data_IF_261564092894
#
_entry.id   IF_261564092894
#
_cell.length_a   1.000
_cell.length_b   1.000
_cell.length_c   1.000
_cell.angle_alpha   90.00
_cell.angle_beta   90.00
_cell.angle_gamma   90.00
#
_symmetry.space_group_name_H-M   'P 1'
#
loop_
_entity.id
_entity.type
_entity.pdbx_description
1 polymer ?
#
# COMPACT_ATOMS: atom_id res chain seq x y z
N UNK A 1 7.52 12.95 10.87
CA UNK A 1 5.94 12.24 10.28
C UNK A 1 6.36 10.53 11.19
N UNK A 2 7.56 9.68 11.14
CA UNK A 2 8.21 8.76 11.79
C UNK A 2 8.31 8.62 12.54
N UNK A 3 8.15 7.71 13.82
CA UNK A 3 8.48 7.78 14.98
C UNK A 3 10.11 6.23 14.71
N UNK A 4 10.61 6.31 15.36
CA UNK A 4 11.17 5.10 15.48
C UNK A 4 10.95 4.12 17.27
N UNK A 5 11.42 2.64 16.46
CA UNK A 5 10.49 1.24 16.96
C UNK A 5 11.97 0.43 17.12
N UNK A 6 12.21 -0.50 18.43
CA UNK A 6 13.04 -1.25 18.57
C UNK A 6 12.43 -2.69 18.10
N UNK A 7 12.24 -3.55 17.56
CA UNK A 7 11.41 -5.03 17.42
C UNK A 7 12.48 -5.76 16.79
N UNK A 8 12.04 -6.84 17.30
CA UNK A 8 12.84 -8.59 17.32
C UNK A 8 12.13 -8.73 15.81
N UNK A 9 13.29 -9.25 15.12
CA UNK A 9 13.22 -9.91 13.98
C UNK A 9 13.80 -11.16 14.32
N UNK A 10 13.20 -12.02 12.84
CA UNK A 10 12.96 -13.59 12.84
C UNK A 10 14.02 -13.34 11.77
N UNK A 11 15.17 -14.54 11.40
CA UNK A 11 15.59 -14.90 9.76
C UNK A 11 15.23 -16.15 9.21
N UNK A 12 14.28 -15.78 8.05
CA UNK A 12 14.32 -16.79 7.29
C UNK A 12 15.03 -17.70 6.51
N UNK A 13 15.08 -18.82 6.52
CA UNK A 13 16.11 -20.28 6.92
C UNK A 13 16.95 -20.12 5.42
N UNK A 14 17.07 -19.18 4.89
CA UNK A 14 17.79 -19.43 3.35
C UNK A 14 19.18 -18.41 3.74
N UNK A 15 19.32 -17.81 5.34
CA UNK A 15 20.57 -17.53 5.76
C UNK A 15 21.34 -17.99 6.69
N UNK A 16 20.60 -18.84 7.56
CA UNK A 16 20.33 -19.40 8.83
C UNK A 16 20.36 -21.06 8.96
N UNK A 17 21.68 -21.25 8.06
CA UNK A 17 21.94 -22.51 8.67
C UNK A 17 23.77 -22.66 9.81
N UNK A 18 22.40 -22.62 11.30
CA UNK A 18 23.94 -23.47 12.10
C UNK A 18 23.22 -24.42 12.84
N UNK A 19 24.63 -25.38 13.11
CA UNK A 19 23.90 -26.74 13.36
C UNK A 19 23.01 -26.86 14.50
N UNK A 20 21.84 -26.27 14.16
CA UNK A 20 21.52 -26.45 15.71
C UNK A 20 19.59 -26.12 15.80
N UNK A 21 19.43 -26.00 14.48
CA UNK A 21 18.25 -25.82 14.32
C UNK A 21 17.20 -24.49 15.35
N UNK A 22 18.18 -23.75 15.16
CA UNK A 22 17.76 -22.87 16.38
C UNK A 22 17.42 -20.90 15.31
N UNK A 23 15.62 -20.69 15.23
CA UNK A 23 15.44 -19.67 14.30
C UNK A 23 16.62 -18.34 14.89
N UNK A 24 17.51 -17.96 14.63
CA UNK A 24 18.36 -16.48 14.82
C UNK A 24 17.50 -15.64 15.22
N UNK A 25 17.26 -15.18 15.97
CA UNK A 25 16.72 -13.65 16.72
C UNK A 25 17.76 -12.67 16.66
N UNK A 26 17.24 -11.41 15.90
CA UNK A 26 17.90 -10.21 16.04
C UNK A 26 17.11 -8.89 16.32
N UNK A 27 17.66 -8.05 16.68
CA UNK A 27 16.87 -6.55 16.82
C UNK A 27 17.19 -5.44 15.65
N UNK A 28 15.93 -4.79 15.52
CA UNK A 28 16.05 -4.21 14.42
C UNK A 28 15.53 -2.74 14.99
N UNK A 29 15.89 -1.52 14.19
CA UNK A 29 15.64 -0.45 14.25
C UNK A 29 14.44 -0.14 13.68
N UNK A 30 13.54 0.15 13.71
CA UNK A 30 12.20 0.49 12.48
C UNK A 30 11.41 1.59 12.60
N UNK A 31 11.18 2.01 11.89
CA UNK A 31 10.80 3.81 11.62
C UNK A 31 9.27 3.28 10.77
N UNK A 32 8.41 4.07 11.94
CA UNK A 32 6.79 3.62 11.33
C UNK A 32 5.86 4.65 11.76
N UNK A 33 4.98 4.85 11.15
CA UNK A 33 4.28 6.00 11.60
C UNK A 33 2.85 5.22 12.35
N UNK A 34 2.61 6.14 13.34
CA UNK A 34 1.19 5.53 14.02
C UNK A 34 0.05 6.89 13.49
N UNK A 35 -1.06 6.81 13.79
CA UNK A 35 -2.00 7.27 13.57
C UNK A 35 -2.23 8.53 14.45
N UNK A 36 -1.00 9.01 15.00
CA UNK A 36 -1.37 10.34 15.59
C UNK A 36 -0.01 11.23 14.42
N UNK A 37 0.08 10.45 13.14
CA UNK A 37 1.18 11.44 12.35
C UNK A 37 0.43 11.96 11.49
N UNK A 38 0.84 13.21 11.38
CA UNK A 38 -0.22 14.37 10.82
C UNK A 38 -0.51 13.89 9.29
N UNK A 39 0.46 12.77 8.31
CA UNK A 39 0.69 12.50 7.27
C UNK A 39 -0.07 10.85 7.45
N UNK A 40 -0.78 10.63 7.86
CA UNK A 40 -1.08 9.54 8.37
C UNK A 40 -2.93 9.65 7.73
N UNK A 41 -3.26 8.87 7.11
CA UNK A 41 -4.85 9.36 6.33
C UNK A 41 -5.79 8.05 6.42
N UNK A 42 -6.30 8.10 7.87
CA UNK A 42 -7.18 6.92 8.22
C UNK A 42 -8.28 6.23 7.33
N UNK A 43 -8.63 4.77 6.96
CA UNK A 43 -9.75 4.43 6.68
C UNK A 43 -11.14 4.73 7.71
N UNK A 44 -10.84 5.66 8.62
CA UNK A 44 -11.55 5.76 9.61
C UNK A 44 -12.04 7.37 9.83
N UNK A 45 -12.38 7.85 9.49
CA UNK A 45 -13.52 9.23 9.88
C UNK A 45 -12.70 9.98 10.96
N UNK A 46 -11.29 9.96 10.66
CA UNK A 46 -10.64 11.83 10.98
C UNK A 46 -10.89 13.07 9.96
N UNK A 47 -10.86 13.91 10.97
CA UNK A 47 -11.19 15.31 9.85
C UNK A 47 -10.46 15.61 9.38
N UNK A 48 -9.42 15.04 8.44
CA UNK A 48 -8.07 15.35 7.62
C UNK A 48 -8.64 14.64 6.02
N UNK A 49 -9.20 14.15 5.94
CA UNK A 49 -10.14 13.54 4.49
C UNK A 49 -10.92 14.63 4.35
N UNK A 50 -10.58 15.07 2.91
CA UNK A 50 -11.13 15.98 2.07
C UNK A 50 -12.83 14.87 1.95
N UNK A 51 -13.52 16.10 2.08
CA UNK A 51 -15.03 15.25 2.91
C UNK A 51 -15.68 14.88 1.17
N UNK A 52 -15.26 15.57 -0.11
CA UNK A 52 -15.82 15.63 -1.40
C UNK A 52 -15.24 13.92 -1.80
N UNK A 53 -13.87 13.35 -1.63
CA UNK A 53 -13.70 12.29 -1.67
C UNK A 53 -13.95 10.91 -1.06
N UNK A 54 -14.23 11.30 0.44
CA UNK A 54 -14.70 9.73 1.38
C UNK A 54 -16.70 9.91 0.61
N UNK A 55 -16.76 11.23 0.05
CA UNK A 55 -18.59 10.96 -0.32
C UNK A 55 -18.54 10.51 -1.96
N UNK A 56 -17.89 10.49 -2.58
CA UNK A 56 -17.57 9.72 -3.72
C UNK A 56 -17.20 8.06 -3.74
N UNK A 57 -16.83 7.98 -2.62
CA UNK A 57 -16.01 6.28 -2.45
C UNK A 57 -17.46 5.91 -1.73
N UNK A 58 -18.22 6.39 -0.64
CA UNK A 58 -19.25 5.92 -0.33
C UNK A 58 -20.16 5.95 -0.82
N UNK A 59 -20.73 7.00 -1.90
CA UNK A 59 -21.89 6.83 -2.95
C UNK A 59 -21.71 5.75 -4.03
N UNK A 60 -20.67 4.78 -4.42
CA UNK A 60 -20.72 3.74 -5.18
C UNK A 60 -20.82 2.58 -4.09
N UNK A 61 -20.72 2.19 -2.57
CA UNK A 61 -20.60 1.62 -2.08
C UNK A 61 -22.19 0.87 -1.68
N UNK A 62 -22.76 -0.51 -1.80
CA UNK A 62 -24.05 -1.14 -1.56
C UNK A 62 -24.33 -0.78 0.43
N UNK A 63 -24.92 -0.14 0.26
CA UNK A 63 -25.89 -0.15 2.06
C UNK A 63 -25.75 -1.39 2.61
N UNK A 64 -26.46 -2.10 1.50
CA UNK A 64 -26.77 -3.49 2.11
C UNK A 64 -25.39 -4.32 2.86
N UNK A 65 -24.24 -4.27 2.70
CA UNK A 65 -23.62 -5.10 2.73
C UNK A 65 -22.06 -4.12 3.42
N UNK A 66 -22.09 -4.58 4.99
CA UNK A 66 -21.25 -3.90 6.06
C UNK A 66 -19.93 -3.45 6.09
N UNK A 67 -19.21 -2.98 6.78
CA UNK A 67 -17.86 -3.03 7.32
C UNK A 67 -16.65 -3.54 6.13
N UNK A 68 -17.22 -4.64 5.18
CA UNK A 68 -16.41 -5.17 4.57
C UNK A 68 -16.20 -3.92 3.38
N UNK A 69 -17.37 -3.55 2.72
CA UNK A 69 -17.33 -2.48 1.69
C UNK A 69 -16.85 -1.44 1.94
N UNK A 70 -16.24 -0.63 2.83
CA UNK A 70 -16.12 0.30 3.53
C UNK A 70 -14.05 0.04 3.22
N UNK A 71 -14.04 -0.98 3.83
CA UNK A 71 -12.30 -1.85 3.03
C UNK A 71 -11.80 -1.49 1.51
N UNK A 72 -12.95 -2.18 0.90
CA UNK A 72 -13.03 -1.95 -0.77
C UNK A 72 -12.66 -0.84 -1.02
N UNK A 73 -13.46 0.43 -0.69
CA UNK A 73 -13.52 1.65 -0.89
C UNK A 73 -12.33 2.56 -0.62
N UNK A 74 -11.61 2.13 0.49
CA UNK A 74 -10.47 3.03 0.67
C UNK A 74 -9.11 2.22 -0.59
N UNK A 75 -9.00 0.93 -1.13
CA UNK A 75 -8.43 0.43 -1.90
C UNK A 75 -8.25 0.70 -2.82
N UNK A 76 -9.10 1.19 -3.45
CA UNK A 76 -9.70 2.25 -4.85
C UNK A 76 -9.29 3.34 -4.35
N UNK A 77 -9.46 4.10 -3.59
CA UNK A 77 -8.97 5.19 -3.02
C UNK A 77 -7.31 5.62 -3.13
N UNK A 78 -6.93 4.53 -2.29
CA UNK A 78 -5.30 4.53 -2.49
C UNK A 78 -5.01 3.91 -3.99
N UNK A 79 -5.66 3.25 -4.66
CA UNK A 79 -5.04 2.76 -6.10
C UNK A 79 -5.04 4.20 -7.13
N UNK A 80 -6.42 4.48 -6.87
CA UNK A 80 -6.22 6.10 -7.69
C UNK A 80 -5.17 7.57 -7.21
N UNK A 81 -5.08 7.55 -6.10
CA UNK A 81 -3.92 8.35 -5.46
C UNK A 81 -2.17 7.93 -6.07
N UNK A 82 -2.18 6.64 -5.75
CA UNK A 82 -1.04 6.53 -6.01
C UNK A 82 -0.87 6.42 -8.11
N UNK A 83 -1.85 6.03 -8.67
CA UNK A 83 -1.80 6.45 -9.69
C UNK A 83 -1.38 7.71 -10.73
N UNK A 84 -1.64 8.37 -10.17
CA UNK A 84 -1.95 9.80 -10.70
C UNK A 84 -0.64 10.55 -9.59
N UNK A 85 -0.09 10.28 -8.73
CA UNK A 85 0.98 11.06 -7.50
C UNK A 85 2.45 10.84 -8.12
N UNK A 86 3.10 11.66 -8.64
CA UNK A 86 4.26 12.01 -9.01
C UNK A 86 5.33 13.16 -7.68
N UNK A 87 6.27 12.58 -6.99
CA UNK A 87 7.25 13.52 -6.26
C UNK A 87 8.89 13.74 -6.70
N UNK A 88 9.43 14.09 -5.90
CA UNK A 88 11.44 14.64 -6.08
C UNK A 88 11.38 13.12 -6.61
N UNK A 89 11.36 12.28 -5.82
CA UNK A 89 11.95 10.87 -5.72
C UNK A 89 11.14 9.83 -7.03
N UNK A 90 10.45 10.83 -8.04
CA UNK A 90 8.97 9.83 -9.06
C UNK A 90 8.22 9.51 -8.76
N UNK A 91 7.17 8.65 -10.39
CA UNK A 91 6.27 8.59 -9.95
C UNK A 91 5.85 7.27 -8.43
N UNK A 92 4.70 8.00 -8.22
CA UNK A 92 4.42 6.84 -7.27
C UNK A 92 3.90 5.28 -7.25
N UNK A 93 3.56 4.99 -8.54
CA UNK A 93 3.33 3.86 -9.17
C UNK A 93 4.61 3.17 -9.35
N UNK A 94 5.82 3.66 -9.58
CA UNK A 94 7.07 2.89 -9.97
C UNK A 94 7.55 1.87 -7.96
N UNK A 95 6.93 3.04 -7.52
CA UNK A 95 7.64 2.93 -5.54
C UNK A 95 6.58 1.67 -5.34
N UNK A 96 5.36 1.60 -5.55
CA UNK A 96 4.74 0.58 -5.76
C UNK A 96 4.88 -0.88 -6.67
N UNK A 97 5.53 -0.72 -7.68
CA UNK A 97 5.43 -1.69 -8.34
C UNK A 97 7.08 -2.40 -7.69
N UNK A 98 8.36 -1.83 -7.88
CA UNK A 98 9.35 -2.10 -7.30
C UNK A 98 9.35 -2.81 -6.03
N UNK A 99 8.34 -2.20 -4.87
CA UNK A 99 8.08 -2.87 -3.79
C UNK A 99 7.73 -4.34 -4.29
N UNK A 100 6.41 -4.56 -4.68
CA UNK A 100 5.60 -5.74 -5.25
C UNK A 100 6.66 -6.65 -5.83
N UNK A 101 7.87 -6.28 -6.34
CA UNK A 101 8.16 -7.04 -7.30
C UNK A 101 9.35 -7.65 -6.32
N UNK A 102 10.33 -6.84 -5.66
CA UNK A 102 11.24 -6.97 -4.36
C UNK A 102 10.12 -8.30 -4.00
N UNK A 103 9.22 -8.47 -2.70
CA UNK A 103 8.55 -9.06 -2.35
C UNK A 103 7.98 -10.50 -3.02
N UNK A 104 7.42 -11.01 -4.04
CA UNK A 104 7.99 -11.75 -4.41
C UNK A 104 9.27 -12.18 -5.09
N UNK A 105 10.36 -11.80 -5.23
CA UNK A 105 11.47 -12.56 -5.19
C UNK A 105 12.42 -12.71 -3.88
N UNK A 106 12.04 -12.30 -2.89
CA UNK A 106 12.10 -12.76 -1.14
C UNK A 106 11.13 -13.34 -0.61
N UNK A 107 10.14 -14.17 -2.09
CA UNK A 107 8.97 -15.50 -1.39
C UNK A 107 7.85 -14.82 -0.33
N UNK A 108 8.22 -13.84 -0.47
CA UNK A 108 7.10 -12.49 0.77
C UNK A 108 5.71 -12.62 0.47
N UNK A 109 4.94 -13.64 0.66
CA UNK A 109 3.64 -12.86 0.37
C UNK A 109 2.97 -12.19 1.21
N UNK A 110 2.18 -11.14 0.22
CA UNK A 110 1.46 -9.55 0.69
C UNK A 110 0.51 -9.84 -0.01
N UNK A 111 -0.88 -10.50 0.29
CA UNK A 111 -1.97 -10.01 -0.75
C UNK A 111 -2.37 -8.40 -0.85
N UNK A 112 -2.23 -7.61 0.07
CA UNK A 112 -2.78 -6.73 0.44
C UNK A 112 -1.94 -5.06 -0.77
N UNK A 113 -0.50 -5.15 -0.82
CA UNK A 113 0.31 -5.25 -1.90
C UNK A 113 0.19 -5.61 -3.13
N UNK A 114 -0.27 -6.92 -2.93
CA UNK A 114 0.00 -7.60 -4.60
C UNK A 114 -1.79 -6.99 -4.93
N UNK A 115 -2.93 -7.24 -4.29
CA UNK A 115 -4.23 -6.68 -4.60
C UNK A 115 -4.20 -5.09 -4.84
N UNK A 116 -3.38 -3.92 -4.24
CA UNK A 116 -3.04 -2.44 -4.59
C UNK A 116 -2.23 -2.25 -5.60
N UNK A 117 -1.13 -3.21 -6.39
CA UNK A 117 0.02 -2.68 -7.23
C UNK A 117 -1.51 -3.56 -8.49
N UNK A 118 -2.50 -4.39 -8.49
CA UNK A 118 -3.20 -5.37 -9.64
C UNK A 118 -4.09 -3.71 -9.96
N UNK A 119 -4.87 -3.12 -9.26
CA UNK A 119 -5.71 -2.00 -8.95
C UNK A 119 -5.26 -0.88 -9.44
N UNK A 120 -3.92 -0.55 -9.41
CA UNK A 120 -2.89 0.85 -9.81
C UNK A 120 -2.78 0.43 -11.43
N UNK A 121 -1.84 -0.73 -11.84
CA UNK A 121 -1.26 -1.25 -12.94
C UNK A 121 -2.69 -1.28 -13.76
N UNK A 122 -4.33 -1.45 -13.76
CA UNK A 122 -5.58 -1.13 -14.59
C UNK A 122 -5.24 0.60 -14.28
N UNK A 123 -5.34 1.32 -13.67
CA UNK A 123 -5.87 2.58 -13.86
C UNK A 123 -4.18 3.10 -14.78
N UNK A 124 -3.08 2.84 -14.61
CA UNK A 124 -2.41 3.56 -15.18
C UNK A 124 -2.19 2.91 -16.81
N UNK A 125 -2.76 1.20 -17.45
CA UNK A 125 -3.18 1.31 -18.09
C UNK A 125 -4.51 2.34 -19.06
N UNK A 126 -5.23 2.07 -18.59
CA UNK A 126 -6.25 2.76 -18.94
C UNK A 126 -5.89 4.29 -19.18
N UNK A 127 -5.31 4.79 -18.60
CA UNK A 127 -4.74 5.89 -18.72
C UNK A 127 -3.71 6.43 -20.29
N UNK A 128 -2.97 5.48 -19.85
CA UNK A 128 -2.06 4.88 -20.97
C UNK A 128 -3.02 5.28 -22.46
N UNK A 129 -3.46 4.09 -22.49
CA UNK A 129 -4.76 4.22 -23.42
C UNK A 129 -5.47 5.40 -24.02
N UNK A 130 -5.91 6.36 -22.76
CA UNK A 130 -6.99 7.64 -22.85
C UNK A 130 -6.11 8.34 -24.30
N UNK A 131 -4.77 7.83 -23.56
CA UNK A 131 -3.55 9.26 -23.51
C UNK A 131 -3.36 8.89 -25.57
N UNK A 132 -3.11 7.83 -26.15
CA UNK A 132 -2.60 7.45 -26.87
C UNK A 132 -4.14 8.02 -28.24
N UNK A 133 -5.43 7.84 -27.75
CA UNK A 133 -6.63 7.74 -28.71
C UNK A 133 -6.19 9.44 -28.80
N UNK A 134 -6.31 10.47 -27.98
CA UNK A 134 -6.39 11.54 -28.06
C UNK A 134 -5.26 11.98 -28.65
N UNK A 135 -4.15 11.18 -29.11
CA UNK A 135 -3.04 11.34 -29.76
C UNK A 135 -2.67 11.29 -30.94
N UNK A 136 -4.06 10.53 -31.49
CA UNK A 136 -4.50 10.50 -33.03
C UNK A 136 -5.45 10.96 -33.72
#
# INVERSE_FOLDING_TARGET
GYIRAVVDIHFTEDNAVTNEGQSQRAQAMLYTGTVDNPNFWLPLGGSHLDEGLITEAYSQSDSSKGDENMVEGYLDLAAQTIAKAEGPSGPNPDYLFNLAAYLRSVGAEDGHVFELEHKVRSIVNKMKELKNERAT
#
